data_IF_897911193023
#
_entry.id   IF_897911193023
#
_cell.length_a   1.000
_cell.length_b   1.000
_cell.length_c   1.000
_cell.angle_alpha   90.00
_cell.angle_beta   90.00
_cell.angle_gamma   90.00
#
_symmetry.space_group_name_H-M   'P 1'
#
loop_
_entity.id
_entity.type
_entity.pdbx_description
1 polymer ?
#
# COMPACT_ATOMS: atom_id res chain seq x y z
N UNK A 1 -3.56 15.89 7.58
CA UNK A 1 -3.54 14.90 5.56
C UNK A 1 -4.60 13.61 6.12
N UNK A 2 -4.07 12.72 6.79
CA UNK A 2 -5.41 11.80 7.63
C UNK A 2 -6.59 12.37 8.04
N UNK A 3 -7.26 12.82 7.37
CA UNK A 3 -9.06 13.28 7.88
C UNK A 3 -9.92 12.36 7.93
N UNK A 4 -10.07 11.42 8.90
CA UNK A 4 -10.89 10.49 9.16
C UNK A 4 -10.93 8.92 8.26
N UNK A 5 -9.53 8.79 7.36
CA UNK A 5 -9.55 7.57 6.48
C UNK A 5 -8.20 7.16 7.20
N UNK A 6 -8.22 5.66 7.45
CA UNK A 6 -7.19 4.83 8.21
C UNK A 6 -6.49 4.44 6.75
N UNK A 7 -5.89 5.18 5.94
CA UNK A 7 -5.51 5.03 4.87
C UNK A 7 -3.53 4.54 5.50
N UNK A 8 -2.77 3.59 5.20
CA UNK A 8 -1.46 3.14 4.96
C UNK A 8 -0.64 4.09 4.67
N UNK A 9 0.20 4.86 5.54
CA UNK A 9 1.08 5.63 5.15
C UNK A 9 1.59 5.89 3.97
N UNK A 10 2.53 4.50 3.36
CA UNK A 10 2.83 4.37 2.17
C UNK A 10 2.02 4.20 0.99
N UNK A 11 0.72 4.69 1.25
CA UNK A 11 -0.44 4.95 -0.13
C UNK A 11 -0.63 6.19 -0.11
N UNK A 12 -0.34 7.07 0.85
CA UNK A 12 -0.23 8.21 0.87
C UNK A 12 0.84 8.89 0.67
N UNK A 13 2.12 8.23 0.73
CA UNK A 13 3.46 8.43 0.10
C UNK A 13 3.36 8.20 -1.51
N UNK A 14 3.44 7.57 -2.20
CA UNK A 14 3.05 7.01 -3.42
C UNK A 14 2.11 7.81 -3.98
N UNK A 15 0.94 8.55 -3.70
CA UNK A 15 -0.02 9.63 -4.36
C UNK A 15 0.82 11.07 -4.10
N UNK A 16 1.48 10.69 -3.10
CA UNK A 16 2.45 12.59 -2.97
C UNK A 16 3.65 12.24 -3.70
N UNK A 17 4.34 11.26 -4.07
CA UNK A 17 5.54 11.31 -4.75
C UNK A 17 4.58 11.41 -6.60
N UNK A 18 3.73 11.17 -6.30
CA UNK A 18 3.24 11.27 -8.22
C UNK A 18 3.18 12.54 -8.49
N UNK A 19 2.08 13.45 -7.26
CA UNK A 19 1.47 14.61 -7.38
C UNK A 19 2.59 15.66 -6.94
N UNK A 20 3.58 15.40 -6.23
CA UNK A 20 4.01 16.81 -5.00
C UNK A 20 5.71 16.63 -5.88
N UNK A 21 5.89 15.90 -6.92
CA UNK A 21 7.66 15.97 -7.69
C UNK A 21 8.30 17.22 -7.77
N UNK A 22 7.54 18.37 -7.39
CA UNK A 22 8.33 19.72 -7.78
C UNK A 22 8.82 20.71 -6.61
N UNK A 23 9.97 20.83 -6.37
CA UNK A 23 9.95 22.35 -5.55
C UNK A 23 9.60 23.19 -5.29
N UNK A 24 8.22 23.78 -6.40
CA UNK A 24 7.55 24.61 -6.26
C UNK A 24 6.70 25.08 -5.14
N UNK A 25 6.54 25.52 -4.36
CA UNK A 25 5.57 25.70 -3.26
C UNK A 25 4.03 25.42 -3.83
N UNK A 26 3.57 26.42 -5.15
CA UNK A 26 2.28 26.16 -5.83
C UNK A 26 1.95 25.03 -6.07
N UNK A 27 3.19 24.37 -6.62
CA UNK A 27 2.73 23.06 -7.22
C UNK A 27 2.73 21.92 -5.88
N UNK A 28 3.06 22.06 -5.39
CA UNK A 28 3.20 21.48 -4.27
C UNK A 28 1.58 21.60 -3.73
N UNK A 29 1.27 22.72 -3.17
CA UNK A 29 0.04 22.86 -2.79
C UNK A 29 -0.76 22.69 -3.60
N UNK A 30 -0.61 22.79 -4.57
CA UNK A 30 -2.13 21.96 -5.60
C UNK A 30 -2.10 20.70 -5.38
N UNK A 31 -0.51 19.81 -5.44
CA UNK A 31 -0.50 18.67 -5.91
C UNK A 31 -0.75 17.72 -4.42
N UNK A 32 -1.49 18.17 -3.19
CA UNK A 32 -1.77 17.85 -1.99
C UNK A 32 -2.93 18.12 -1.86
N UNK A 33 -3.03 19.28 -2.30
CA UNK A 33 -4.87 19.40 -3.20
C UNK A 33 -5.57 18.38 -3.41
N UNK A 34 -5.20 17.83 -4.29
CA UNK A 34 -5.33 16.64 -5.68
C UNK A 34 -5.55 15.29 -5.18
N UNK A 35 -4.75 15.33 -4.06
CA UNK A 35 -4.20 14.09 -2.91
C UNK A 35 -5.31 13.79 -2.58
N UNK A 36 -5.36 14.74 -1.66
CA UNK A 36 -6.69 14.73 -0.66
C UNK A 36 -7.69 14.29 -1.62
N UNK A 37 -8.03 15.11 -2.40
CA UNK A 37 -9.30 14.56 -3.80
C UNK A 37 -9.12 13.07 -3.73
N UNK A 38 -8.18 13.22 -4.48
CA UNK A 38 -8.41 11.39 -5.04
C UNK A 38 -8.49 10.44 -3.81
N UNK A 39 -8.02 10.53 -2.69
CA UNK A 39 -8.59 9.97 -1.71
C UNK A 39 -9.83 10.14 -0.89
N UNK A 40 -10.27 11.14 -0.95
CA UNK A 40 -11.68 11.35 -0.63
C UNK A 40 -12.59 10.61 -1.60
N UNK A 41 -12.51 10.58 -2.73
CA UNK A 41 -13.05 9.91 -4.07
C UNK A 41 -12.73 8.65 -4.21
N UNK A 42 -11.99 7.99 -4.06
CA UNK A 42 -11.26 6.65 -4.48
C UNK A 42 -11.21 5.78 -3.36
N UNK A 43 -10.60 6.48 -2.33
CA UNK A 43 -10.39 5.01 -1.26
C UNK A 43 -11.87 4.68 -0.70
N UNK A 44 -11.95 3.62 -0.69
CA UNK A 44 -12.55 2.83 -0.27
C UNK A 44 -13.18 2.34 1.66
N UNK A 45 -13.79 3.31 2.22
CA UNK A 45 -14.02 3.26 3.56
C UNK A 45 -15.67 1.85 3.43
N UNK A 46 -14.68 0.48 4.36
CA UNK A 46 -15.83 -0.77 4.40
C UNK A 46 -17.43 -0.54 4.80
N UNK A 47 -17.26 0.64 5.38
CA UNK A 47 -18.81 1.03 5.98
C UNK A 47 -19.83 1.70 4.90
N UNK A 48 -18.84 2.14 3.95
CA UNK A 48 -19.47 3.10 2.34
C UNK A 48 -19.31 2.19 1.15
N UNK A 49 -19.47 1.02 1.25
CA UNK A 49 -18.77 0.14 0.28
C UNK A 49 -19.98 0.00 -0.94
N UNK A 50 -20.89 -0.07 -0.35
CA UNK A 50 -22.42 -0.48 -0.89
C UNK A 50 -22.56 1.10 -1.79
N UNK A 51 -22.26 2.38 -1.13
CA UNK A 51 -22.60 3.33 -2.20
C UNK A 51 -21.36 3.70 -3.07
N UNK A 52 -20.69 3.12 -3.23
CA UNK A 52 -19.39 3.03 -3.79
C UNK A 52 -20.15 1.98 -5.10
N UNK A 53 -20.31 0.52 -4.87
CA UNK A 53 -20.65 -0.17 -5.94
C UNK A 53 -21.85 0.15 -6.82
N UNK A 54 -22.74 0.97 -5.93
CA UNK A 54 -24.40 1.66 -6.22
C UNK A 54 -23.82 3.04 -7.32
N UNK A 55 -22.43 3.95 -7.12
CA UNK A 55 -21.79 4.67 -8.19
C UNK A 55 -21.17 3.65 -8.96
N UNK A 56 -20.25 2.82 -9.23
CA UNK A 56 -19.98 1.83 -10.46
C UNK A 56 -21.13 1.41 -11.25
N UNK A 57 -22.50 1.28 -10.52
CA UNK A 57 -22.97 0.15 -11.50
C UNK A 57 -24.09 1.56 -11.82
N UNK A 58 -24.32 2.73 -11.62
CA UNK A 58 -25.39 3.75 -12.17
C UNK A 58 -24.23 4.56 -13.01
N UNK A 59 -22.57 5.06 -12.89
CA UNK A 59 -21.64 5.09 -13.55
C UNK A 59 -21.14 4.44 -14.69
N UNK A 60 -21.31 3.04 -14.92
CA UNK A 60 -20.51 2.21 -15.86
C UNK A 60 -19.27 2.11 -15.29
N UNK A 61 -18.70 3.26 -14.86
CA UNK A 61 -17.48 3.24 -14.19
C UNK A 61 -16.66 3.85 -13.07
N UNK A 62 -16.10 2.94 -12.31
CA UNK A 62 -15.28 4.01 -10.90
C UNK A 62 -13.57 3.52 -10.88
N UNK A 63 -12.93 3.85 -10.03
CA UNK A 63 -11.54 4.26 -9.74
C UNK A 63 -12.09 3.78 -8.31
N UNK A 64 -10.95 2.45 -7.65
CA UNK A 64 -10.84 2.67 -6.21
C UNK A 64 -9.86 2.35 -6.10
N UNK A 65 -9.30 3.02 -4.31
CA UNK A 65 -8.23 2.38 -3.27
C UNK A 65 -8.37 1.69 -2.89
N UNK A 66 -7.83 0.18 -2.86
CA UNK A 66 -8.46 -0.86 -2.37
C UNK A 66 -7.05 -1.97 -2.63
N UNK A 67 -6.82 -2.73 -1.27
CA UNK A 67 -6.24 -4.05 -0.89
C UNK A 67 -7.16 -5.01 -1.87
N UNK A 68 -5.97 -5.47 -3.07
CA UNK A 68 -6.45 -7.12 -3.47
C UNK A 68 -5.30 -7.99 -3.12
N UNK A 69 -6.29 -9.20 -3.64
CA UNK A 69 -5.95 -10.95 -3.23
C UNK A 69 -6.38 -11.21 -4.38
N UNK A 70 -5.01 -11.97 -5.08
CA UNK A 70 -5.59 -12.86 -6.09
C UNK A 70 -5.32 -14.56 -5.58
N UNK A 71 -6.14 -15.04 -6.50
CA UNK A 71 -6.16 -16.72 -6.44
C UNK A 71 -5.97 -17.63 -7.89
N UNK A 72 -6.06 -18.70 -7.64
CA UNK A 72 -6.29 -19.04 -9.12
C UNK A 72 -7.41 -20.44 -8.85
N UNK A 73 -8.97 -19.86 -9.59
CA UNK A 73 -9.50 -20.79 -9.52
C UNK A 73 -9.65 -21.76 -10.38
N UNK A 74 -8.77 -22.82 -9.95
CA UNK A 74 -8.94 -24.13 -11.07
C UNK A 74 -9.72 -24.75 -11.72
N UNK A 75 -11.24 -24.33 -10.72
CA UNK A 75 -12.66 -25.18 -11.75
C UNK A 75 -12.71 -24.32 -12.92
N UNK A 76 -12.35 -22.91 -12.96
CA UNK A 76 -13.07 -22.50 -14.27
C UNK A 76 -11.54 -21.71 -15.08
N UNK A 77 -10.64 -22.32 -14.34
CA UNK A 77 -9.13 -21.93 -15.15
C UNK A 77 -8.59 -20.42 -15.13
N UNK A 78 -8.69 -19.68 -14.00
CA UNK A 78 -8.62 -18.02 -14.25
C UNK A 78 -8.09 -17.76 -13.06
N UNK A 79 -7.84 -16.42 -12.98
CA UNK A 79 -7.27 -15.79 -12.02
C UNK A 79 -8.56 -14.95 -11.53
N UNK A 80 -8.70 -14.78 -9.80
CA UNK A 80 -9.96 -14.15 -9.21
C UNK A 80 -9.59 -12.92 -7.90
N UNK A 81 -9.60 -12.25 -7.96
CA UNK A 81 -9.27 -11.06 -7.19
C UNK A 81 -10.19 -10.77 -6.34
N UNK A 82 -10.22 -10.54 -4.84
CA UNK A 82 -10.79 -10.40 -3.92
C UNK A 82 -10.26 -9.12 -3.26
N UNK A 83 -11.34 -7.86 -3.22
CA UNK A 83 -11.28 -7.05 -2.71
C UNK A 83 -11.36 -6.85 -0.59
N UNK A 84 -10.56 -6.02 -0.23
CA UNK A 84 -10.78 -6.06 0.99
C UNK A 84 -11.51 -4.99 1.58
N UNK A 85 -12.08 -3.71 0.92
CA UNK A 85 -12.63 -2.74 1.73
C UNK A 85 -13.71 -2.89 1.10
N UNK A 86 -14.06 -2.99 -0.42
CA UNK A 86 -15.17 -3.24 -1.26
C UNK A 86 -16.10 -4.26 -0.57
N UNK A 87 -15.35 -5.58 -0.20
CA UNK A 87 -15.96 -6.47 -0.01
C UNK A 87 -16.16 -7.97 -1.12
N UNK A 88 -16.17 -7.44 -2.24
CA UNK A 88 -16.42 -7.92 -3.27
C UNK A 88 -14.82 -9.14 -3.90
N UNK A 89 -15.89 -10.32 -3.91
CA UNK A 89 -15.08 -11.57 -4.30
C UNK A 89 -14.83 -12.30 -5.82
N UNK A 90 -14.03 -13.11 -5.90
CA UNK A 90 -14.06 -14.56 -7.15
C UNK A 90 -14.56 -13.06 -8.45
N UNK A 91 -13.64 -11.89 -8.54
CA UNK A 91 -13.67 -10.81 -9.64
C UNK A 91 -12.60 -11.05 -10.48
N UNK A 92 -13.25 -11.60 -11.69
CA UNK A 92 -11.58 -12.30 -13.22
C UNK A 92 -10.96 -10.69 -13.06
N UNK A 93 -9.50 -11.30 -13.09
CA UNK A 93 -8.19 -10.94 -13.31
C UNK A 93 -7.63 -11.56 -14.40
N UNK A 94 -6.83 -10.05 -15.48
CA UNK A 94 -5.81 -10.91 -16.39
C UNK A 94 -4.93 -11.43 -15.86
N UNK A 95 -4.08 -12.46 -16.02
CA UNK A 95 -3.07 -13.48 -16.34
C UNK A 95 -1.54 -12.68 -16.52
N UNK A 96 -2.33 -11.16 -17.01
CA UNK A 96 -0.96 -10.65 -17.12
C UNK A 96 -0.33 -9.62 -15.81
N UNK A 97 -1.65 -9.16 -14.90
CA UNK A 97 -1.38 -8.12 -13.60
C UNK A 97 -0.74 -9.46 -12.58
N UNK A 98 -1.30 -11.19 -12.60
CA UNK A 98 -0.36 -11.78 -11.73
C UNK A 98 0.95 -12.15 -11.78
N UNK A 99 1.41 -12.35 -13.12
CA UNK A 99 2.47 -13.08 -13.90
C UNK A 99 3.62 -11.21 -13.26
N UNK A 100 2.88 -10.06 -13.71
CA UNK A 100 3.75 -9.19 -13.07
C UNK A 100 3.96 -8.72 -11.99
N UNK A 101 2.71 -9.05 -11.02
CA UNK A 101 3.02 -8.56 -9.84
C UNK A 101 2.17 -9.42 -8.91
N UNK A 102 3.76 -10.63 -8.25
CA UNK A 102 3.51 -12.05 -7.78
C UNK A 102 3.08 -11.71 -6.86
N UNK A 103 3.20 -10.21 -6.07
CA UNK A 103 2.76 -10.30 -4.71
C UNK A 103 1.08 -10.11 -4.53
N UNK A 104 0.28 -9.92 -5.65
CA UNK A 104 -1.15 -10.29 -5.64
C UNK A 104 -1.67 -11.64 -5.51
N UNK A 105 -0.66 -12.67 -5.37
CA UNK A 105 -0.82 -14.09 -5.09
C UNK A 105 -0.71 -14.21 -3.32
N UNK A 106 0.45 -12.97 -2.91
CA UNK A 106 0.92 -13.56 -1.46
C UNK A 106 0.49 -12.33 -0.56
N UNK A 107 -0.83 -12.29 -0.05
CA UNK A 107 -1.05 -11.61 1.01
C UNK A 107 -2.33 -10.43 0.47
N UNK A 108 -1.56 -9.91 -0.73
CA UNK A 108 -2.44 -9.13 -1.48
C UNK A 108 -1.71 -7.67 -1.36
N UNK A 109 -1.98 -6.86 -2.54
CA UNK A 109 -0.80 -5.02 -2.06
C UNK A 109 -2.04 -4.37 -2.63
N UNK A 110 -1.99 -3.74 -2.04
CA UNK A 110 -2.79 -1.98 -2.13
C UNK A 110 -2.60 -1.34 -3.75
N UNK A 111 -3.53 -1.45 -4.06
CA UNK A 111 -3.36 -1.03 -5.99
C UNK A 111 -4.69 0.43 -5.76
N UNK A 112 -4.48 0.60 -6.86
CA UNK A 112 -5.64 1.81 -7.64
C UNK A 112 -6.44 0.85 -8.67
N UNK A 113 -7.01 0.71 -8.79
CA UNK A 113 -7.77 -0.18 -9.66
C UNK A 113 -9.31 0.22 -10.38
N UNK A 114 -8.93 0.33 -11.43
CA UNK A 114 -10.18 0.75 -12.70
C UNK A 114 -11.31 -0.57 -12.52
N UNK A 115 -12.14 0.15 -12.35
CA UNK A 115 -13.57 -0.86 -12.24
C UNK A 115 -14.47 -0.60 -13.42
N UNK A 116 -15.46 -1.30 -14.32
CA UNK A 116 -16.15 -1.21 -14.98
C UNK A 116 -17.83 -2.22 -14.48
N UNK A 117 -18.30 -1.20 -15.41
CA UNK A 117 -19.57 -2.30 -14.65
C UNK A 117 -20.54 -2.45 -15.82
N UNK A 118 -20.68 -3.61 -16.08
CA UNK A 118 -21.58 -4.27 -17.38
C UNK A 118 -22.40 -5.59 -16.72
N UNK A 119 -23.90 -5.68 -17.00
CA UNK A 119 -24.99 -6.42 -16.94
C UNK A 119 -25.13 -6.81 -18.32
N UNK A 120 -25.01 -8.56 -18.26
CA UNK A 120 -25.15 -8.97 -19.31
C UNK A 120 -26.36 -9.93 -18.92
N UNK A 121 -27.76 -9.58 -19.39
CA UNK A 121 -28.97 -10.95 -19.16
C UNK A 121 -28.43 -12.17 -19.32
N UNK A 122 -27.96 -12.40 -20.23
CA UNK A 122 -27.83 -13.72 -21.15
C UNK A 122 -27.26 -14.40 -19.68
N UNK A 123 -26.22 -13.75 -19.63
CA UNK A 123 -24.95 -14.38 -19.06
C UNK A 123 -25.38 -14.16 -16.77
N UNK A 124 -26.31 -15.37 -16.57
CA UNK A 124 -26.44 -14.35 -15.15
C UNK A 124 -25.59 -14.75 -14.34
N UNK A 125 -24.69 -15.82 -14.63
CA UNK A 125 -23.55 -16.20 -13.82
C UNK A 125 -22.22 -15.90 -13.70
N UNK A 126 -22.05 -14.63 -14.96
CA UNK A 126 -21.01 -14.09 -14.69
C UNK A 126 -21.22 -12.18 -13.75
N UNK A 127 -20.16 -11.87 -13.27
CA UNK A 127 -20.26 -11.15 -12.51
C UNK A 127 -20.03 -9.89 -13.33
N UNK A 128 -21.02 -9.08 -12.89
CA UNK A 128 -20.96 -7.61 -13.62
C UNK A 128 -19.60 -6.58 -13.77
N UNK A 129 -19.15 -7.00 -12.76
CA UNK A 129 -18.38 -6.13 -12.36
C UNK A 129 -16.50 -6.44 -13.06
N UNK A 130 -15.78 -5.44 -13.74
CA UNK A 130 -14.80 -6.11 -14.20
C UNK A 130 -13.54 -4.68 -14.07
N UNK A 131 -12.49 -5.85 -13.59
CA UNK A 131 -11.08 -4.61 -13.47
C UNK A 131 -10.30 -4.32 -14.78
N UNK A 132 -10.65 -2.87 -15.03
CA UNK A 132 -10.23 -2.58 -16.70
C UNK A 132 -8.44 -2.41 -16.64
N UNK A 133 -8.08 -1.97 -15.18
CA UNK A 133 -6.96 -1.50 -14.89
C UNK A 133 -6.22 -1.69 -13.61
N UNK A 134 -4.99 -1.93 -13.11
CA UNK A 134 -4.57 -2.34 -11.88
C UNK A 134 -3.15 -1.42 -12.37
N UNK A 135 -3.51 -0.77 -11.08
CA UNK A 135 -1.88 0.09 -10.80
C UNK A 135 -0.98 -0.16 -9.40
N UNK A 136 -0.62 -1.08 -8.62
CA UNK A 136 -0.11 -1.00 -7.71
C UNK A 136 0.68 0.09 -7.10
N UNK A 137 0.36 0.26 -5.91
CA UNK A 137 0.81 1.47 -4.83
C UNK A 137 1.97 0.77 -4.45
N UNK A 138 2.52 -0.24 -4.05
CA UNK A 138 3.34 -1.11 -3.54
C UNK A 138 4.57 -1.35 -4.99
N UNK A 139 5.58 -1.32 -4.28
CA UNK A 139 6.97 -1.90 -5.23
C UNK A 139 6.25 -2.97 -5.61
N UNK A 140 6.15 -3.59 -6.71
CA UNK A 140 5.53 -4.94 -7.03
C UNK A 140 6.76 -5.86 -7.14
N UNK A 141 8.14 -5.64 -7.21
CA UNK A 141 8.78 -6.07 -7.54
C UNK A 141 10.37 -5.37 -6.66
N UNK A 142 11.10 -6.15 -5.97
CA UNK A 142 12.53 -5.39 -5.54
C UNK A 142 13.64 -5.97 -6.06
N UNK A 143 14.33 -5.13 -7.25
CA UNK A 143 15.52 -5.23 -7.41
C UNK A 143 16.21 -5.32 -6.36
N UNK A 144 17.11 -6.52 -6.06
CA UNK A 144 18.41 -6.42 -5.25
C UNK A 144 19.45 -5.88 -5.62
N UNK A 145 19.58 -6.03 -7.09
CA UNK A 145 21.03 -5.80 -7.57
C UNK A 145 21.64 -4.09 -7.69
N UNK A 146 20.17 -3.28 -8.49
CA UNK A 146 19.60 -2.20 -8.09
C UNK A 146 20.13 -1.43 -6.57
N UNK A 147 19.79 -2.45 -5.89
CA UNK A 147 19.39 -1.84 -4.35
C UNK A 147 21.15 -2.00 -3.90
N UNK A 148 21.91 -3.01 -3.82
CA UNK A 148 23.43 -3.60 -3.98
C UNK A 148 24.25 -2.02 -4.78
N UNK A 149 23.94 -2.14 -5.96
CA UNK A 149 24.49 -0.92 -6.97
C UNK A 149 24.27 0.58 -6.18
N UNK A 150 23.28 0.81 -5.65
CA UNK A 150 22.80 2.42 -5.40
C UNK A 150 23.62 2.34 -3.92
N UNK A 151 23.62 1.04 -2.72
CA UNK A 151 24.37 1.10 -1.44
C UNK A 151 25.53 1.67 -1.98
N UNK A 152 26.73 1.21 -2.88
CA UNK A 152 27.72 1.43 -3.20
C UNK A 152 28.21 2.67 -3.71
N UNK A 153 27.00 3.61 -3.79
CA UNK A 153 27.12 5.33 -4.09
C UNK A 153 27.32 5.74 -2.67
N UNK A 154 26.94 5.33 -1.53
CA UNK A 154 27.07 5.73 -0.14
C UNK A 154 27.89 5.64 1.04
N UNK A 155 28.43 6.45 1.46
CA UNK A 155 29.43 6.42 2.82
C UNK A 155 28.32 5.17 3.59
N UNK A 156 28.78 5.17 4.95
CA UNK A 156 28.14 4.20 6.35
C UNK A 156 26.71 5.04 6.89
N UNK A 157 27.22 6.42 6.97
CA UNK A 157 26.68 7.06 7.79
C UNK A 157 25.34 8.03 7.00
N UNK A 158 25.51 8.17 5.60
CA UNK A 158 24.54 8.06 4.48
C UNK A 158 23.63 7.08 4.32
N UNK A 159 24.42 6.01 4.44
CA UNK A 159 23.54 5.04 4.01
C UNK A 159 22.66 4.88 5.63
N UNK A 160 22.44 4.94 6.44
CA UNK A 160 22.10 4.99 8.21
C UNK A 160 21.29 6.02 7.79
N UNK A 161 21.44 7.36 7.50
CA UNK A 161 20.07 8.56 7.21
C UNK A 161 19.61 7.91 6.48
N UNK A 162 19.72 7.52 4.73
CA UNK A 162 18.73 6.80 3.97
C UNK A 162 17.93 6.03 4.67
N UNK A 163 17.92 4.97 5.21
CA UNK A 163 17.25 3.79 6.07
C UNK A 163 16.66 4.78 6.86
N UNK A 164 17.35 5.48 7.74
CA UNK A 164 15.87 6.12 8.74
C UNK A 164 15.16 6.72 8.12
N UNK A 165 15.27 7.57 7.35
CA UNK A 165 14.17 8.35 6.61
C UNK A 165 13.30 7.58 5.60
N UNK A 166 13.97 6.72 5.53
CA UNK A 166 12.36 5.42 4.57
C UNK A 166 11.84 4.92 5.58
N UNK A 167 12.07 4.87 6.69
CA UNK A 167 11.19 4.76 8.06
C UNK A 167 10.25 5.54 8.67
N UNK A 168 10.34 6.78 7.59
CA UNK A 168 9.59 7.93 8.39
C UNK A 168 10.56 8.81 9.56
N UNK A 169 11.88 8.60 9.86
CA UNK A 169 12.63 8.99 10.82
C UNK A 169 13.44 10.10 10.81
N UNK A 170 13.52 11.18 10.70
CA UNK A 170 14.78 11.98 10.86
C UNK A 170 15.84 12.05 10.99
N UNK A 171 16.70 11.54 10.63
CA UNK A 171 18.09 11.16 10.99
C UNK A 171 19.09 12.36 11.74
N UNK A 172 18.73 13.49 11.26
CA UNK A 172 19.76 14.49 12.21
C UNK A 172 19.06 15.26 13.61
N UNK A 173 17.81 14.40 14.04
CA UNK A 173 17.36 14.78 15.38
C UNK A 173 17.76 13.62 16.57
N UNK A 174 19.09 12.42 15.98
CA UNK A 174 19.57 11.36 16.78
C UNK A 174 21.06 11.83 17.08
N UNK A 175 21.25 11.07 18.13
CA UNK A 175 22.83 11.19 18.36
C UNK A 175 22.64 9.49 17.58
N UNK A 176 24.60 9.70 17.19
CA UNK A 176 24.87 8.16 16.71
C UNK A 176 24.33 6.86 17.79
N UNK A 177 24.40 6.91 18.67
CA UNK A 177 23.77 5.69 19.41
C UNK A 177 22.29 5.82 18.96
N UNK A 178 21.55 6.32 19.56
CA UNK A 178 20.02 6.16 19.03
C UNK A 178 19.47 5.99 17.29
N UNK A 179 20.69 6.51 16.53
CA UNK A 179 20.00 6.20 15.43
C UNK A 179 20.64 4.41 15.35
N UNK A 180 21.47 3.80 15.74
CA UNK A 180 21.53 2.59 15.86
C UNK A 180 20.95 1.68 16.26
N UNK A 181 19.68 2.36 17.98
CA UNK A 181 18.40 1.95 18.40
C UNK A 181 17.25 1.95 17.84
N UNK A 182 17.12 3.09 16.85
CA UNK A 182 16.11 2.78 15.62
C UNK A 182 16.41 2.17 14.66
N UNK A 183 17.40 1.41 14.09
CA UNK A 183 17.50 0.97 13.10
C UNK A 183 17.82 -0.94 13.98
N UNK A 184 18.01 -0.99 14.73
CA UNK A 184 17.76 -2.45 15.79
C UNK A 184 16.38 -2.48 15.87
N UNK A 185 15.49 -1.46 15.52
CA UNK A 185 13.83 -1.94 15.99
C UNK A 185 13.48 -2.77 14.65
N UNK A 186 14.33 -3.17 13.59
CA UNK A 186 14.13 -3.43 12.15
C UNK A 186 14.63 -5.16 12.27
N UNK A 187 15.15 -5.27 12.77
CA UNK A 187 15.92 -6.61 13.48
C UNK A 187 14.81 -8.00 13.36
N UNK A 188 13.76 -7.58 14.27
CA UNK A 188 12.38 -8.83 14.24
C UNK A 188 11.96 -8.85 12.66
N UNK A 189 12.48 -7.54 11.72
CA UNK A 189 11.66 -7.82 9.88
C UNK A 189 12.87 -8.76 9.29
N UNK A 190 13.82 -9.06 9.54
CA UNK A 190 14.78 -9.18 9.03
C UNK A 190 15.79 -10.37 9.17
N UNK A 191 15.60 -10.67 10.74
CA UNK A 191 15.92 -11.99 11.47
C UNK A 191 14.98 -12.59 11.68
N UNK A 192 15.00 -14.04 10.87
CA UNK A 192 14.12 -15.37 11.70
C UNK A 192 14.52 -15.75 13.21
N UNK A 193 13.42 -15.75 14.01
CA UNK A 193 13.73 -16.11 15.25
C UNK A 193 14.20 -15.26 16.04
N UNK A 194 14.00 -14.21 15.75
CA UNK A 194 14.68 -13.05 16.51
C UNK A 194 13.34 -12.05 17.42
N UNK A 195 13.71 -12.25 19.12
CA UNK A 195 12.82 -11.91 19.47
C UNK A 195 13.02 -10.69 20.35
N UNK A 196 12.65 -9.20 20.38
CA UNK A 196 12.65 -8.17 20.88
C UNK A 196 11.82 -7.62 21.70
N UNK A 197 12.50 -7.15 22.80
CA UNK A 197 11.42 -6.51 23.47
C UNK A 197 11.90 -5.09 24.19
N UNK A 198 11.13 -4.18 23.89
CA UNK A 198 11.27 -2.73 24.14
C UNK A 198 10.52 -1.79 24.95
N UNK A 199 11.11 -1.67 26.21
CA UNK A 199 10.19 -0.74 26.99
C UNK A 199 10.36 0.92 26.90
N UNK A 200 9.45 1.28 26.88
CA UNK A 200 9.51 2.53 27.08
C UNK A 200 8.13 4.12 27.26
N UNK A 201 8.54 4.78 27.68
CA UNK A 201 7.17 6.00 27.06
C UNK A 201 5.80 5.50 26.28
N UNK A 202 5.07 5.94 26.68
CA UNK A 202 3.85 6.31 25.74
C UNK A 202 4.47 7.14 24.66
N UNK A 203 4.22 7.19 23.61
CA UNK A 203 4.24 8.39 22.08
C UNK A 203 5.84 8.58 21.80
N UNK A 204 6.26 7.38 21.84
CA UNK A 204 8.21 6.99 22.01
C UNK A 204 8.24 6.64 20.35
N UNK A 205 6.92 6.00 19.11
CA UNK A 205 7.34 5.61 18.05
C UNK A 205 7.60 4.29 18.25
N UNK A 206 7.34 3.39 19.04
CA UNK A 206 8.01 1.60 19.16
C UNK A 206 6.87 1.26 18.58
N UNK A 207 5.16 1.79 18.14
CA UNK A 207 4.38 0.99 17.34
C UNK A 207 4.42 1.28 15.91
N UNK A 208 5.09 2.47 15.60
CA UNK A 208 5.21 3.20 14.40
C UNK A 208 5.62 2.54 12.92
N UNK A 209 7.29 1.81 13.88
CA UNK A 209 7.81 0.87 12.77
C UNK A 209 6.81 0.07 12.21
N UNK A 210 6.48 -1.06 13.07
CA UNK A 210 5.85 -2.40 12.36
C UNK A 210 4.32 -1.72 12.06
N UNK A 211 3.88 -0.60 12.13
CA UNK A 211 2.45 -0.04 11.31
C UNK A 211 2.57 0.01 10.14
N UNK A 212 3.79 0.91 9.77
CA UNK A 212 3.92 1.72 8.50
C UNK A 212 4.55 0.84 7.58
N UNK A 213 5.90 -0.29 8.11
CA UNK A 213 6.62 -0.51 7.09
C UNK A 213 6.23 -1.62 6.36
N UNK A 214 6.02 -2.83 7.34
CA UNK A 214 5.28 -3.88 6.76
C UNK A 214 3.79 -4.28 7.01
N UNK A 215 3.28 -4.55 5.98
CA UNK A 215 1.93 -5.20 5.65
C UNK A 215 1.51 -6.59 6.29
N UNK A 216 2.98 -7.66 6.96
CA UNK A 216 3.13 -8.67 7.80
C UNK A 216 3.51 -8.57 9.08
N UNK A 217 3.19 -7.49 9.54
CA UNK A 217 3.44 -7.08 10.91
C UNK A 217 2.05 -6.70 11.45
N UNK A 218 1.65 -7.82 12.98
CA UNK A 218 0.66 -7.72 13.78
C UNK A 218 1.04 -6.98 14.86
N UNK A 219 0.60 -6.13 15.28
CA UNK A 219 0.66 -5.45 16.26
C UNK A 219 -0.75 -5.56 17.39
N UNK A 220 -0.15 -6.26 18.68
CA UNK A 220 -1.35 -6.62 19.65
C UNK A 220 -1.05 -5.22 20.40
N UNK A 221 -2.36 -4.09 20.48
CA UNK A 221 -1.95 -2.96 21.68
C UNK A 221 -2.49 -3.94 23.03
N UNK A 222 -1.96 -3.30 23.90
CA UNK A 222 -2.50 -3.96 25.16
C UNK A 222 -2.80 -2.58 26.01
N UNK A 223 -4.28 -2.14 25.82
CA UNK A 223 -4.32 -0.83 26.26
C UNK A 223 -4.32 0.46 24.92
#
# INVERSE_FOLDING_TARGET
IKEGANVPVYVLEFLLGQYCSSDDPQIIESGVANVKRILSENFVRPDEAQKVLSGLRERGSYTVIDRLTVSLNIKQDRYEADFSNLGIRCIPISSNYVSKYDRLLCGGIWCIVGLEYEYIEEDKKSTPIHIVKLTPIQMPHIDMDEIKNGRRAFTKDEWITVLLRSTGMEANRFTNREKWLQLARMLPLIENNFNLCELGPRSTGKSHLYKEISPNSILVSGG
#
